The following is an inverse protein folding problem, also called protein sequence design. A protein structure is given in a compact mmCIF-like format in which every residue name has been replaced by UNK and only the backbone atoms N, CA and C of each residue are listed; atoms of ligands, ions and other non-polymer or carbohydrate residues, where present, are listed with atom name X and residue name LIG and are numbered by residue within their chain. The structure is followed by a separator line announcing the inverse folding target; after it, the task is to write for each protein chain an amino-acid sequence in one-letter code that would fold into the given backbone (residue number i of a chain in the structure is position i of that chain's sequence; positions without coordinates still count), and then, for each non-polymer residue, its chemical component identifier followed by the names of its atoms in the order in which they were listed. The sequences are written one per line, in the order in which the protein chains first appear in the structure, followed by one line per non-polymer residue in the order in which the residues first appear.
data_IF_065251021308
#
_entry.id   IF_065251021308
#
_cell.length_a   1.000
_cell.length_b   1.000
_cell.length_c   1.000
_cell.angle_alpha   90.00
_cell.angle_beta   90.00
_cell.angle_gamma   90.00
#
_symmetry.space_group_name_H-M   'P 1'
#
loop_
_entity.id
_entity.type
_entity.pdbx_description
1 polymer ?
#
# COMPACT_ATOMS: atom_id res chain seq x y z
N UNK A 1 -28.79 10.27 12.79
CA UNK A 1 -27.73 10.22 11.16
C UNK A 1 -28.24 11.53 11.18
N UNK A 2 -26.65 12.26 10.64
CA UNK A 2 -26.91 13.39 10.10
C UNK A 2 -27.50 13.17 8.47
N UNK A 3 -27.97 13.83 8.35
CA UNK A 3 -29.14 13.91 6.99
C UNK A 3 -28.01 14.59 5.63
N UNK A 4 -27.19 14.69 6.18
CA UNK A 4 -26.29 15.52 5.06
C UNK A 4 -25.36 13.99 4.45
N UNK A 5 -25.08 12.99 5.44
CA UNK A 5 -24.82 11.34 4.62
C UNK A 5 -25.50 10.78 4.14
N UNK A 6 -27.00 11.04 4.36
CA UNK A 6 -27.98 10.23 3.27
C UNK A 6 -27.94 11.08 1.45
N UNK A 7 -28.05 11.95 1.76
CA UNK A 7 -28.22 13.23 0.92
C UNK A 7 -26.32 12.32 -0.01
N UNK A 8 -25.57 12.77 0.39
CA UNK A 8 -23.80 12.03 -0.36
C UNK A 8 -23.99 10.61 -1.07
N UNK A 9 -25.01 9.96 -0.16
CA UNK A 9 -24.97 8.48 -0.74
C UNK A 9 -25.94 8.54 -1.83
N UNK A 10 -27.29 9.20 -1.68
CA UNK A 10 -28.02 9.07 -3.07
C UNK A 10 -27.49 10.09 -4.04
N UNK A 11 -26.87 10.69 -4.00
CA UNK A 11 -26.28 11.34 -5.13
C UNK A 11 -25.09 10.57 -5.65
N UNK A 12 -24.81 9.29 -4.95
CA UNK A 12 -23.46 8.22 -6.08
C UNK A 12 -22.11 9.03 -5.45
N UNK A 13 -21.99 9.71 -4.67
CA UNK A 13 -20.71 10.14 -3.89
C UNK A 13 -19.70 9.73 -3.05
N UNK A 14 -21.18 8.46 -2.46
CA UNK A 14 -20.44 7.43 -1.15
C UNK A 14 -20.65 6.38 -1.60
N UNK A 15 -19.71 5.60 -3.03
CA UNK A 15 -20.22 4.17 -3.35
C UNK A 15 -18.80 3.29 -2.12
N UNK A 16 -19.56 2.37 -1.40
CA UNK A 16 -18.71 1.64 -0.59
C UNK A 16 -17.43 1.22 -1.62
N UNK A 17 -16.18 1.38 -1.22
CA UNK A 17 -15.04 0.64 -2.18
C UNK A 17 -15.31 -1.08 -2.38
N UNK A 18 -15.08 -0.91 -3.57
CA UNK A 18 -15.54 -1.92 -4.03
C UNK A 18 -14.27 -3.31 -3.64
N UNK A 19 -14.03 -3.97 -2.99
CA UNK A 19 -13.31 -4.75 -2.58
C UNK A 19 -12.78 -5.77 -3.82
N UNK A 20 -11.38 -5.39 -4.36
CA UNK A 20 -10.92 -5.99 -5.73
C UNK A 20 -10.17 -7.40 -5.26
N UNK A 21 -9.93 -8.11 -6.11
CA UNK A 21 -9.15 -9.47 -5.48
C UNK A 21 -7.94 -9.07 -5.56
N UNK A 22 -6.96 -9.65 -4.25
CA UNK A 22 -5.67 -8.86 -4.21
C UNK A 22 -4.92 -9.50 -5.25
N UNK A 23 -4.45 -8.73 -6.00
CA UNK A 23 -3.23 -8.84 -7.31
C UNK A 23 -1.35 -9.54 -6.43
N UNK A 24 -1.31 -8.83 -5.50
CA UNK A 24 -0.10 -9.12 -4.43
C UNK A 24 -0.38 -10.35 -3.88
N UNK A 25 0.82 -11.23 -3.46
CA UNK A 25 0.37 -11.93 -2.40
C UNK A 25 1.15 -11.43 -1.36
N UNK A 26 0.99 -11.96 0.20
CA UNK A 26 1.54 -12.02 1.39
C UNK A 26 2.70 -12.36 1.08
N UNK A 27 4.18 -11.62 1.72
CA UNK A 27 5.56 -11.87 1.73
C UNK A 27 5.78 -11.55 0.15
N UNK A 28 5.57 -10.93 -0.52
CA UNK A 28 5.85 -10.37 -1.93
C UNK A 28 6.89 -9.04 -1.73
N UNK A 29 7.92 -8.87 -1.83
CA UNK A 29 9.02 -8.04 -1.85
C UNK A 29 8.65 -6.88 -3.02
N UNK A 30 8.94 -5.53 -2.91
CA UNK A 30 9.31 -4.88 -3.97
C UNK A 30 10.28 -3.36 -3.17
N UNK A 31 10.81 -2.46 -3.82
CA UNK A 31 11.95 -1.63 -3.65
C UNK A 31 11.36 -0.27 -4.34
N UNK A 32 10.97 0.67 -3.52
CA UNK A 32 11.03 2.18 -4.14
C UNK A 32 12.26 3.05 -4.31
N UNK A 33 12.33 3.38 -5.54
CA UNK A 33 13.89 3.66 -5.42
C UNK A 33 13.53 5.07 -5.92
N UNK A 34 12.14 5.45 -6.47
CA UNK A 34 12.26 6.78 -6.96
C UNK A 34 10.79 7.68 -6.27
N UNK A 35 11.72 8.94 -6.32
CA UNK A 35 10.92 9.74 -5.07
C UNK A 35 11.36 10.71 -4.49
N UNK A 36 11.02 12.09 -3.69
CA UNK A 36 11.58 12.83 -3.34
C UNK A 36 11.27 12.60 -1.56
N UNK A 37 10.42 12.15 -1.16
CA UNK A 37 10.02 11.61 0.04
C UNK A 37 11.17 10.47 0.85
N UNK A 38 12.14 10.89 1.36
CA UNK A 38 13.29 9.66 2.20
C UNK A 38 12.75 8.55 2.99
N UNK A 39 12.08 9.04 3.38
CA UNK A 39 10.98 7.99 4.07
C UNK A 39 10.08 6.65 3.32
N UNK A 40 9.98 6.61 2.35
CA UNK A 40 9.76 5.85 1.25
C UNK A 40 10.38 5.22 0.85
N UNK A 41 11.60 5.47 0.25
CA UNK A 41 12.57 4.95 0.09
C UNK A 41 13.46 3.31 0.91
N UNK A 42 13.24 2.80 -0.21
CA UNK A 42 14.12 1.39 0.38
C UNK A 42 13.00 -0.16 -0.02
N UNK A 43 13.56 -0.77 0.53
CA UNK A 43 12.42 -2.35 0.65
C UNK A 43 11.40 -2.45 1.44
N UNK A 44 10.59 -3.06 0.71
CA UNK A 44 9.25 -3.28 1.14
C UNK A 44 8.71 -4.60 1.31
N UNK A 45 8.06 -5.35 2.23
CA UNK A 45 7.25 -6.55 1.73
C UNK A 45 6.05 -6.57 2.24
N UNK A 46 4.72 -6.81 1.80
CA UNK A 46 3.56 -7.19 1.78
C UNK A 46 3.19 -7.77 3.23
N UNK A 47 2.50 -7.82 3.99
CA UNK A 47 2.20 -8.09 5.38
C UNK A 47 0.55 -8.63 5.77
N UNK A 48 0.02 -7.67 4.58
CA UNK A 48 -1.77 -7.89 4.64
C UNK A 48 -1.96 -7.50 2.95
N UNK A 49 -3.07 -8.04 3.14
CA UNK A 49 -3.86 -7.79 1.63
C UNK A 49 -5.23 -7.94 1.85
N UNK A 50 -5.75 -7.59 2.98
CA UNK A 50 -7.13 -8.39 2.72
C UNK A 50 -7.94 -6.66 2.72
N UNK A 51 -7.30 -5.66 2.14
CA UNK A 51 -8.18 -4.55 2.33
C UNK A 51 -7.69 -4.10 0.87
N UNK A 52 -7.44 -4.59 0.24
CA UNK A 52 -6.98 -4.46 -1.16
C UNK A 52 -8.44 -3.64 -1.56
N UNK A 53 -8.15 -2.06 -2.69
CA UNK A 53 -6.96 -2.27 -3.54
C UNK A 53 -5.39 -1.55 -2.11
N UNK A 54 -5.93 -1.59 -1.30
CA UNK A 54 -4.39 -1.59 -0.27
C UNK A 54 -3.89 -2.36 0.31
N UNK A 55 -2.58 -2.03 0.07
CA UNK A 55 -1.94 -3.33 0.85
C UNK A 55 -1.15 -2.50 2.11
N UNK A 56 -1.25 -3.56 3.36
CA UNK A 56 -0.32 -3.18 4.09
C UNK A 56 1.13 -3.77 4.37
N UNK A 57 2.42 -2.86 3.87
CA UNK A 57 3.64 -2.99 3.49
C UNK A 57 4.35 -2.52 5.07
N UNK A 58 5.49 -3.57 5.28
CA UNK A 58 6.59 -3.28 6.28
C UNK A 58 8.04 -2.94 5.79
N UNK A 59 8.53 -2.25 6.30
CA UNK A 59 10.02 -1.88 5.85
C UNK A 59 10.65 -3.14 5.73
N UNK A 60 11.58 -3.40 5.08
CA UNK A 60 12.94 -4.50 5.29
C UNK A 60 14.20 -3.90 5.27
N UNK A 61 14.72 -4.06 7.06
CA UNK A 61 15.48 -3.38 7.27
C UNK A 61 16.88 -4.65 6.26
N UNK A 62 18.24 -3.71 6.18
CA UNK A 62 19.31 -4.05 5.85
C UNK A 62 20.13 -5.46 5.79
N UNK A 63 19.22 -6.22 7.08
CA UNK A 63 19.84 -7.40 7.70
C UNK A 63 18.80 -8.54 6.77
N UNK A 64 18.06 -7.48 5.86
CA UNK A 64 16.80 -8.45 5.59
C UNK A 64 15.32 -8.98 6.38
N UNK A 65 15.71 -8.98 7.31
CA UNK A 65 14.49 -8.16 8.97
C UNK A 65 13.31 -7.65 8.71
N UNK A 66 11.82 -8.02 8.89
CA UNK A 66 11.00 -7.26 8.82
C UNK A 66 11.12 -6.17 9.79
N UNK A 67 10.75 -4.69 9.64
CA UNK A 67 10.95 -3.63 10.75
C UNK A 67 9.47 -3.95 11.92
N UNK A 68 10.37 -3.87 12.74
CA UNK A 68 9.22 -3.91 14.42
C UNK A 68 8.54 -2.45 14.08
N UNK A 69 9.12 -1.51 14.15
CA UNK A 69 8.68 -0.52 14.13
C UNK A 69 6.63 -0.11 13.58
N UNK A 70 6.47 0.54 14.79
CA UNK A 70 4.91 1.20 14.40
C UNK A 70 4.51 2.03 13.05
N UNK A 71 5.60 2.91 13.40
CA UNK A 71 6.01 4.90 12.90
C UNK A 71 5.43 4.15 11.44
N UNK A 72 5.39 5.08 10.34
CA UNK A 72 4.94 5.44 9.50
C UNK A 72 6.09 4.92 7.96
N UNK A 73 7.29 5.05 8.73
CA UNK A 73 8.48 4.94 8.09
C UNK A 73 9.34 3.49 8.18
N UNK A 74 8.41 2.77 8.98
CA UNK A 74 8.08 0.77 8.92
C UNK A 74 6.95 0.26 8.90
N UNK A 75 6.20 0.56 8.64
CA UNK A 75 4.98 0.46 8.61
C UNK A 75 3.83 1.12 7.87
N UNK A 76 3.68 0.61 6.48
CA UNK A 76 2.69 1.59 6.22
C UNK A 76 1.65 0.53 4.76
N UNK A 77 0.39 1.75 4.60
CA UNK A 77 -0.42 1.23 3.16
C UNK A 77 0.15 1.81 1.86
N UNK A 78 0.08 0.95 1.01
CA UNK A 78 0.43 1.25 -0.44
C UNK A 78 -0.89 0.84 -1.18
N UNK A 79 -0.37 1.60 -2.69
CA UNK A 79 -1.98 1.27 -3.38
C UNK A 79 -1.12 0.41 -4.32
N UNK A 80 -1.96 -0.66 -5.09
CA UNK A 80 -1.84 -1.33 -5.94
C UNK A 80 -0.62 -0.60 -7.35
N UNK A 81 -1.64 0.58 -7.60
CA UNK A 81 -0.43 1.36 -8.67
C UNK A 81 1.18 1.35 -8.31
N UNK A 82 1.03 1.73 -6.69
CA UNK A 82 2.86 2.16 -6.62
C UNK A 82 3.26 0.64 -6.03
N UNK A 83 2.72 -0.04 -6.33
CA UNK A 83 3.60 -1.38 -6.12
C UNK A 83 3.95 -1.77 -7.60
N UNK A 84 2.78 -1.81 -8.69
CA UNK A 84 2.59 -2.15 -9.83
C UNK A 84 4.12 -1.39 -10.75
N UNK A 85 3.92 -0.21 -9.94
CA UNK A 85 5.39 0.68 -10.62
C UNK A 85 6.54 0.96 -10.31
N UNK A 86 6.75 -0.09 -8.81
CA UNK A 86 8.10 -0.26 -7.85
C UNK A 86 8.51 -1.33 -8.94
N UNK A 87 7.70 -2.31 -8.65
CA UNK A 87 7.96 -3.48 -9.49
C UNK A 87 8.66 -3.46 -11.07
N UNK A 88 7.61 -2.12 -11.40
CA UNK A 88 8.15 -2.36 -13.12
C UNK A 88 9.76 -1.54 -13.41
N UNK A 89 10.15 -0.55 -12.93
CA UNK A 89 11.01 0.22 -12.35
C UNK A 89 12.25 -1.06 -11.93
N UNK A 90 12.04 -2.08 -11.29
CA UNK A 90 13.03 -3.30 -10.99
C UNK A 90 13.40 -4.36 -11.61
N UNK A 91 12.89 -4.41 -12.49
CA UNK A 91 12.68 -5.00 -13.86
C UNK A 91 13.38 -4.41 -14.99
N UNK A 92 14.15 -3.47 -14.74
CA UNK A 92 14.42 -2.77 -16.22
C UNK A 92 16.21 -2.69 -15.93
N UNK A 93 16.25 -3.87 -15.01
CA UNK A 93 17.93 -3.58 -14.92
C UNK A 93 18.67 -4.69 -15.85
#
# INVERSE_FOLDING_TARGET
MSASKELYASMGWSQPLTKEDPIFEVGQRFTINYGCQKNLFGAWEIVDNIDSPHYLCVKVLKNGKLSKGKNLNCKRLFYVSDIKQALKTQNVE
#
